data_IF_399905094609
#
_entry.id   IF_399905094609
#
_cell.length_a   1.000
_cell.length_b   1.000
_cell.length_c   1.000
_cell.angle_alpha   90.00
_cell.angle_beta   90.00
_cell.angle_gamma   90.00
#
_symmetry.space_group_name_H-M   'P 1'
#
loop_
_entity.id
_entity.type
_entity.pdbx_description
1 polymer ?
#
# COMPACT_ATOMS: atom_id res chain seq x y z
N UNK A 1 24.29 -3.20 -6.96
CA UNK A 1 22.64 -3.42 -6.68
C UNK A 1 22.28 -3.32 -7.88
N UNK A 2 21.29 -4.30 -8.58
CA UNK A 2 20.79 -4.47 -9.35
C UNK A 2 19.42 -3.14 -9.66
N UNK A 3 20.48 -1.70 -10.88
CA UNK A 3 19.25 -0.85 -10.34
C UNK A 3 17.98 -1.58 -11.80
N UNK A 4 16.65 -2.07 -10.74
CA UNK A 4 15.91 -2.24 -11.34
C UNK A 4 15.01 -1.31 -11.60
N UNK A 5 14.64 -0.77 -12.95
CA UNK A 5 13.52 0.34 -12.72
C UNK A 5 12.19 -0.02 -12.72
N UNK A 6 11.07 -0.07 -11.39
CA UNK A 6 10.19 -0.09 -11.44
C UNK A 6 9.19 0.66 -12.14
N UNK A 7 8.28 0.36 -12.81
CA UNK A 7 7.25 1.32 -13.44
C UNK A 7 6.94 2.54 -12.74
N UNK A 8 6.19 3.78 -12.90
CA UNK A 8 5.33 4.54 -12.02
C UNK A 8 4.35 3.95 -11.48
N UNK A 9 3.86 3.48 -12.22
CA UNK A 9 2.47 2.12 -11.95
C UNK A 9 2.50 1.22 -11.22
N UNK A 10 3.50 0.70 -11.21
CA UNK A 10 4.20 -0.60 -10.84
C UNK A 10 3.15 -1.34 -9.25
N UNK A 11 2.91 -0.53 -8.50
CA UNK A 11 1.75 -0.65 -7.23
C UNK A 11 0.52 0.05 -7.57
N UNK A 12 0.21 0.19 -8.89
CA UNK A 12 -0.84 0.96 -9.32
C UNK A 12 -1.00 2.47 -9.30
N UNK A 13 -1.63 3.22 -9.84
CA UNK A 13 -2.16 4.44 -10.60
C UNK A 13 -1.65 5.41 -9.19
N UNK A 14 -0.93 6.32 -9.67
CA UNK A 14 -0.35 7.43 -9.01
C UNK A 14 -2.31 8.11 -8.31
N UNK A 15 -2.68 8.27 -7.14
CA UNK A 15 -3.87 8.96 -6.39
C UNK A 15 -3.36 9.97 -5.59
N UNK A 16 -4.47 10.88 -5.60
CA UNK A 16 -4.57 11.59 -4.47
C UNK A 16 -5.65 11.72 -3.35
N UNK A 17 -5.56 11.36 -2.39
CA UNK A 17 -6.95 11.07 -1.38
C UNK A 17 -7.58 12.29 -1.37
N UNK A 18 -7.42 13.48 -1.53
CA UNK A 18 -8.37 14.40 -1.60
C UNK A 18 -9.31 14.85 -3.18
N UNK A 19 -9.06 14.06 -3.54
CA UNK A 19 -9.42 13.72 -4.74
C UNK A 19 -10.58 12.57 -5.70
N UNK A 20 -9.63 11.81 -4.74
CA UNK A 20 -11.09 10.81 -5.03
C UNK A 20 -12.36 10.49 -4.38
N UNK A 21 -14.05 9.77 -5.18
CA UNK A 21 -14.90 10.09 -4.57
C UNK A 21 -15.15 8.49 -3.22
N UNK A 22 -14.21 8.71 -2.39
CA UNK A 22 -14.15 7.35 -1.36
C UNK A 22 -15.27 7.39 -1.02
N UNK A 23 -15.82 6.05 -0.21
CA UNK A 23 -17.13 6.52 0.33
C UNK A 23 -16.97 6.64 2.13
N UNK A 24 -15.63 7.11 2.33
CA UNK A 24 -15.00 7.33 3.47
C UNK A 24 -13.76 8.12 3.14
N UNK A 25 -13.34 9.10 4.08
CA UNK A 25 -12.24 10.05 3.96
C UNK A 25 -11.04 8.77 4.08
N UNK A 26 -9.94 8.73 3.11
CA UNK A 26 -8.79 7.94 3.61
C UNK A 26 -7.84 8.65 4.65
N UNK A 27 -7.14 8.56 5.37
CA UNK A 27 -6.22 9.24 6.06
C UNK A 27 -4.72 9.22 5.99
N UNK A 28 -4.32 8.18 5.03
CA UNK A 28 -2.82 7.44 4.51
C UNK A 28 -3.20 6.50 3.10
N UNK A 29 -1.70 6.28 2.40
CA UNK A 29 -1.60 5.35 1.55
C UNK A 29 -1.32 3.82 2.32
N UNK A 30 -1.39 3.04 1.87
CA UNK A 30 -0.87 1.71 2.30
C UNK A 30 -0.75 0.76 1.18
N UNK A 31 0.41 -0.07 1.79
CA UNK A 31 1.41 -1.15 0.61
C UNK A 31 0.50 -2.28 1.36
N UNK A 32 -0.07 -3.21 0.10
CA UNK A 32 -0.76 -4.61 0.28
C UNK A 32 -0.32 -5.25 -0.33
N UNK A 33 -0.46 -6.87 0.06
CA UNK A 33 0.24 -7.82 -0.92
C UNK A 33 -0.81 -8.28 -1.58
N UNK A 34 -1.43 -8.53 -2.78
CA UNK A 34 -2.61 -8.77 -3.54
C UNK A 34 -2.55 -9.97 -2.49
N UNK A 35 -4.21 -10.31 -2.32
CA UNK A 35 -4.68 -11.90 -2.25
C UNK A 35 -4.58 -12.20 -1.19
N UNK A 36 -3.98 -11.27 0.06
CA UNK A 36 -3.61 -11.49 1.60
C UNK A 36 -4.36 -10.05 2.49
N UNK A 37 -4.27 -10.61 3.42
CA UNK A 37 -4.69 -9.28 4.32
C UNK A 37 -3.25 -8.70 4.80
N UNK A 38 -2.27 -8.93 4.35
CA UNK A 38 -1.39 -8.51 4.79
C UNK A 38 -0.43 -6.75 4.38
N UNK A 39 -0.11 -5.84 5.18
CA UNK A 39 0.09 -5.11 4.74
C UNK A 39 1.84 -4.07 5.30
N UNK A 40 2.60 -3.64 4.71
CA UNK A 40 3.34 -3.48 4.83
C UNK A 40 3.67 -2.21 6.00
N UNK A 41 4.08 -2.83 7.40
CA UNK A 41 4.13 -1.67 8.08
C UNK A 41 5.73 -0.62 8.02
N UNK A 42 5.45 0.35 8.27
CA UNK A 42 6.27 1.71 7.77
C UNK A 42 7.43 2.31 8.39
N UNK A 43 7.27 1.19 10.27
CA UNK A 43 8.11 1.23 10.72
C UNK A 43 9.60 -0.30 10.85
N UNK A 44 8.95 -1.14 11.19
CA UNK A 44 9.69 -2.29 10.79
C UNK A 44 10.26 -2.63 9.25
N UNK A 45 9.19 -2.54 7.90
CA UNK A 45 9.67 -2.76 6.43
C UNK A 45 9.18 -4.29 6.54
N UNK A 46 8.33 -4.78 7.36
CA UNK A 46 7.52 -5.96 7.14
C UNK A 46 6.24 -6.28 6.75
N UNK A 47 5.78 -7.06 6.51
CA UNK A 47 4.71 -7.35 6.20
C UNK A 47 3.51 -8.08 7.03
N UNK A 48 2.32 -6.94 7.61
CA UNK A 48 1.90 -7.57 9.44
C UNK A 48 0.40 -7.58 8.87
N UNK A 49 -0.02 -8.64 9.47
CA UNK A 49 -1.55 -8.44 9.62
C UNK A 49 -2.32 -7.17 9.50
N UNK A 50 -3.21 -7.05 8.80
CA UNK A 50 -4.59 -5.54 9.07
C UNK A 50 -5.07 -5.38 9.90
N UNK A 51 -5.18 -7.04 11.00
CA UNK A 51 -5.63 -6.80 12.12
C UNK A 51 -4.56 -6.31 13.38
N UNK A 52 -3.81 -6.46 13.06
CA UNK A 52 -2.42 -6.43 14.28
C UNK A 52 -2.27 -5.01 14.62
N UNK A 53 -2.47 -5.03 16.03
CA UNK A 53 -2.79 -3.73 16.55
C UNK A 53 -1.35 -2.81 16.80
N UNK A 54 -0.36 -3.67 16.07
CA UNK A 54 1.11 -2.94 16.05
C UNK A 54 1.56 -2.45 15.12
N UNK A 55 0.41 -2.39 13.26
CA UNK A 55 0.65 -2.24 12.66
C UNK A 55 0.49 -0.85 12.34
N UNK A 56 1.55 0.28 11.71
CA UNK A 56 1.65 1.14 11.31
C UNK A 56 1.32 1.08 9.69
N UNK A 57 0.61 1.37 9.09
CA UNK A 57 0.73 1.01 7.22
C UNK A 57 0.54 2.19 6.93
N UNK A 58 -0.01 2.99 7.14
CA UNK A 58 -0.56 4.53 6.73
C UNK A 58 0.79 5.55 6.31
N UNK A 59 1.23 5.63 5.06
CA UNK A 59 2.25 6.27 4.62
C UNK A 59 1.43 8.10 4.15
N UNK A 60 2.00 8.62 4.74
CA UNK A 60 1.98 10.11 4.51
C UNK A 60 1.38 10.50 3.17
N UNK A 61 2.38 9.96 2.51
CA UNK A 61 2.14 10.17 0.84
C UNK A 61 2.27 9.07 0.25
N UNK A 62 1.70 8.95 -1.17
CA UNK A 62 1.65 7.77 -2.32
C UNK A 62 3.08 7.50 -2.66
N UNK A 63 3.98 8.72 -3.04
CA UNK A 63 5.41 8.37 -3.22
C UNK A 63 6.24 7.65 -1.63
N UNK A 64 5.55 7.97 -0.25
CA UNK A 64 6.32 7.18 0.83
C UNK A 64 5.77 6.21 0.72
N UNK A 65 4.36 5.33 0.50
CA UNK A 65 4.50 4.06 0.22
C UNK A 65 4.99 3.29 -0.90
N UNK A 66 5.30 4.19 -2.23
CA UNK A 66 5.90 3.67 -3.30
C UNK A 66 7.31 3.73 -2.58
N UNK A 67 8.20 4.05 -2.26
CA UNK A 67 9.65 3.97 -2.16
C UNK A 67 10.03 2.63 -1.08
N UNK A 68 9.01 2.56 0.54
CA UNK A 68 8.69 1.89 1.00
C UNK A 68 8.54 0.57 0.30
N UNK A 69 7.93 0.58 -1.12
CA UNK A 69 7.34 -1.07 -1.37
C UNK A 69 8.37 -1.47 -2.73
N UNK A 70 8.85 -0.01 -3.27
CA UNK A 70 10.14 -0.57 -4.07
C UNK A 70 11.08 -1.07 -2.84
N UNK A 71 11.31 -0.71 -1.88
CA UNK A 71 12.91 -1.25 -1.34
C UNK A 71 12.59 -2.77 -0.54
N UNK A 72 11.16 -2.67 -0.21
CA UNK A 72 10.72 -4.03 -0.11
C UNK A 72 11.06 -5.16 -1.46
N UNK A 73 10.89 -4.61 -2.14
CA UNK A 73 11.11 -5.62 -3.72
C UNK A 73 12.33 -5.83 -3.92
N UNK A 74 13.15 -4.73 -3.70
CA UNK A 74 14.41 -5.17 -4.09
C UNK A 74 15.18 -5.19 -3.29
N UNK A 75 14.80 -5.67 -2.31
CA UNK A 75 15.39 -6.45 -0.90
C UNK A 75 14.88 -7.92 -1.02
N UNK A 76 13.32 -8.29 -1.13
CA UNK A 76 12.69 -9.53 -1.54
C UNK A 76 12.72 -10.66 -2.57
N UNK A 77 12.44 -9.51 -3.44
CA UNK A 77 12.10 -10.03 -4.99
C UNK A 77 12.88 -10.13 -5.94
N UNK A 78 13.27 -11.63 -6.87
CA UNK A 78 14.13 -11.39 -7.47
C UNK A 78 13.90 -11.28 -8.71
N UNK A 79 13.19 -10.67 -9.20
CA UNK A 79 12.08 -10.43 -10.33
C UNK A 79 11.36 -9.18 -9.74
N UNK A 80 11.03 -7.85 -10.11
CA UNK A 80 10.04 -7.15 -9.69
C UNK A 80 8.67 -7.25 -9.69
N UNK A 81 8.52 -7.92 -11.01
CA UNK A 81 7.46 -8.19 -11.69
C UNK A 81 6.00 -9.31 -10.84
N UNK A 82 7.12 -9.93 -10.38
CA UNK A 82 6.84 -10.95 -9.00
C UNK A 82 5.90 -10.36 -7.81
N UNK A 83 6.37 -9.00 -7.09
CA UNK A 83 6.06 -8.31 -5.93
C UNK A 83 4.68 -9.00 -5.56
N UNK A 84 3.41 -8.60 -6.12
CA UNK A 84 2.22 -8.90 -5.86
C UNK A 84 1.58 -7.59 -4.75
N UNK A 85 2.10 -6.53 -5.04
CA UNK A 85 2.13 -5.43 -4.11
C UNK A 85 1.02 -4.56 -4.55
N UNK A 86 0.68 -3.88 -3.78
CA UNK A 86 -0.48 -2.50 -4.58
C UNK A 86 -0.30 -1.29 -3.45
N UNK A 87 -0.36 -0.07 -3.46
CA UNK A 87 -0.61 0.57 -2.94
C UNK A 87 -2.10 1.30 -2.92
N UNK A 88 -2.91 1.19 -1.78
CA UNK A 88 -4.86 1.06 -1.75
C UNK A 88 -4.80 2.42 -0.78
N UNK A 89 -5.68 3.49 -0.99
CA UNK A 89 -6.26 4.36 0.14
C UNK A 89 -6.79 3.11 1.78
N UNK A 90 -5.79 3.79 2.47
CA UNK A 90 -6.08 3.38 3.90
C UNK A 90 -6.58 4.11 4.79
N UNK A 91 -7.48 4.07 5.92
CA UNK A 91 -7.11 4.30 7.62
C UNK A 91 -7.45 3.94 8.22
N UNK A 92 -6.82 4.10 9.81
CA UNK A 92 -6.97 3.65 10.91
C UNK A 92 -8.53 3.77 11.86
N UNK A 93 -9.43 2.60 11.91
CA UNK A 93 -10.69 3.08 12.63
C UNK A 93 -9.96 2.45 13.94
N UNK A 94 -10.44 3.87 14.43
CA UNK A 94 -10.05 3.79 16.03
C UNK A 94 -10.95 3.28 17.14
N UNK A 95 -12.49 2.88 16.52
CA UNK A 95 -13.46 2.28 17.30
C UNK A 95 -13.28 0.97 17.16
N UNK A 96 -12.96 0.34 15.97
CA UNK A 96 -12.49 -1.26 15.44
C UNK A 96 -11.02 -1.31 15.75
N UNK A 97 -10.32 -0.45 16.19
CA UNK A 97 -8.78 -0.90 16.50
C UNK A 97 -7.76 -1.38 15.40
N UNK A 98 -8.45 -1.01 14.04
CA UNK A 98 -7.70 -1.97 13.00
C UNK A 98 -7.49 -0.80 11.61
N UNK A 99 -6.86 -1.48 10.69
CA UNK A 99 -7.08 -0.63 9.44
C UNK A 99 -8.28 -1.33 8.64
N UNK A 100 -8.45 -0.18 8.22
CA UNK A 100 -9.93 -0.17 7.22
C UNK A 100 -8.68 0.21 5.73
N UNK A 101 -9.12 -1.05 4.84
CA UNK A 101 -8.49 -0.03 3.08
C UNK A 101 -9.83 0.03 2.64
N UNK A 102 -9.97 1.42 1.74
CA UNK A 102 -10.91 1.79 0.54
C UNK A 102 -10.37 1.50 -0.55
N UNK A 103 -10.74 0.13 -0.48
CA UNK A 103 -10.91 -0.42 -2.03
C UNK A 103 -12.15 0.21 -2.76
N UNK A 104 -11.87 0.82 -3.83
CA UNK A 104 -13.20 1.28 -4.88
C UNK A 104 -12.28 2.55 -5.90
N UNK A 105 -10.98 2.31 -6.22
CA UNK A 105 -10.54 2.68 -7.01
C UNK A 105 -9.92 2.03 -7.99
N UNK A 106 -10.15 0.95 -8.27
CA UNK A 106 -9.63 0.19 -9.19
C UNK A 106 -11.10 0.38 -10.45
N UNK A 107 -10.73 1.65 -11.26
CA UNK A 107 -11.60 1.19 -12.31
C UNK A 107 -10.71 0.49 -13.23
N UNK A 108 -11.90 -0.48 -13.14
CA UNK A 108 -11.46 -1.27 -14.33
C UNK A 108 -12.21 -0.85 -15.82
N UNK A 109 -10.96 -0.36 -16.19
CA UNK A 109 -10.94 0.50 -17.67
C UNK A 109 -10.94 -1.40 -18.66
N UNK A 110 -11.48 -1.06 -19.20
CA UNK A 110 -12.68 -1.91 -19.79
C UNK A 110 -11.54 -3.24 -20.50
#
# INVERSE_FOLDING_TARGET
>A
MPDFQLTADAFGDRFLLDILPLARPARGYAVQTLGSDLLLDRTSGTFLPVRSTKLDALFDSFDAAHAAASLWVATHCAHPDDHCLAIVPGTYDELLERHVLIYGVLEDHP
#
